data_IF_491678331779
#
_entry.id   IF_491678331779
#
_cell.length_a   1.000
_cell.length_b   1.000
_cell.length_c   1.000
_cell.angle_alpha   90.00
_cell.angle_beta   90.00
_cell.angle_gamma   90.00
#
_symmetry.space_group_name_H-M   'P 1'
#
loop_
_entity.id
_entity.type
_entity.pdbx_description
1 polymer ?
#
# COMPACT_ATOMS: atom_id res chain seq x y z
N UNK A 1 0.94 -13.20 -19.38
CA UNK A 1 -0.45 -13.65 -18.39
C UNK A 1 -0.11 -14.88 -17.83
N UNK A 2 0.54 -15.48 -18.56
CA UNK A 2 1.18 -16.54 -18.30
C UNK A 2 1.43 -17.47 -17.12
N UNK A 3 1.95 -16.88 -16.70
CA UNK A 3 2.91 -17.28 -15.48
C UNK A 3 2.25 -16.27 -14.21
N UNK A 4 1.67 -16.25 -13.84
CA UNK A 4 0.50 -15.40 -12.77
C UNK A 4 1.74 -15.03 -11.21
N UNK A 5 2.67 -14.11 -12.44
CA UNK A 5 3.84 -13.70 -11.90
C UNK A 5 3.83 -12.57 -10.48
N UNK A 6 2.80 -11.55 -10.38
CA UNK A 6 2.44 -10.79 -9.36
C UNK A 6 2.14 -11.98 -7.66
N UNK A 7 1.23 -12.92 -8.57
CA UNK A 7 0.73 -13.77 -7.17
C UNK A 7 2.14 -14.33 -6.78
N UNK A 8 2.47 -14.95 -7.64
CA UNK A 8 3.77 -15.98 -7.35
C UNK A 8 5.54 -16.07 -7.12
N UNK A 9 5.52 -14.58 -7.43
CA UNK A 9 6.68 -13.76 -7.12
C UNK A 9 6.39 -12.57 -6.66
N UNK A 10 5.85 -11.61 -6.92
CA UNK A 10 6.01 -10.22 -6.62
C UNK A 10 5.46 -10.00 -4.87
N UNK A 11 4.64 -10.57 -4.81
CA UNK A 11 3.76 -10.58 -3.55
C UNK A 11 4.50 -11.16 -2.62
N UNK A 12 4.85 -13.07 -2.50
CA UNK A 12 5.59 -12.92 -1.49
C UNK A 12 7.06 -12.75 -1.55
N UNK A 13 7.72 -11.99 -2.55
CA UNK A 13 9.12 -11.43 -2.26
C UNK A 13 9.47 -10.23 -1.83
N UNK A 14 8.09 -9.40 -1.31
CA UNK A 14 7.43 -7.80 -0.71
C UNK A 14 7.40 -8.02 0.79
N UNK A 15 7.05 -8.84 1.34
CA UNK A 15 7.02 -9.44 2.69
C UNK A 15 8.07 -9.43 3.36
N UNK A 16 8.41 -9.11 5.15
CA UNK A 16 9.12 -9.95 5.59
C UNK A 16 8.93 -10.92 6.00
N UNK A 17 7.60 -11.48 6.24
CA UNK A 17 7.23 -13.00 5.82
C UNK A 17 6.71 -13.63 5.57
N UNK A 18 7.26 -15.07 5.50
CA UNK A 18 6.69 -16.22 4.49
C UNK A 18 5.28 -16.45 5.01
N UNK A 19 4.80 -16.34 3.71
CA UNK A 19 3.32 -16.21 3.59
C UNK A 19 3.06 -17.70 3.35
N UNK A 20 2.01 -18.59 4.37
CA UNK A 20 1.94 -20.05 4.08
C UNK A 20 1.30 -20.71 2.91
N UNK A 21 1.14 -21.85 2.84
CA UNK A 21 0.67 -22.21 1.27
C UNK A 21 -0.89 -22.23 1.13
N UNK A 22 -1.78 -22.06 2.59
CA UNK A 22 -3.08 -21.50 2.51
C UNK A 22 -3.79 -20.35 2.28
N UNK A 23 -2.45 -19.07 2.65
CA UNK A 23 -2.70 -17.46 2.71
C UNK A 23 -2.07 -17.55 0.82
N UNK A 24 -1.13 -18.17 0.37
CA UNK A 24 -1.29 -18.25 -1.18
C UNK A 24 -2.16 -18.86 -1.73
N UNK A 25 -2.76 -20.07 -1.59
CA UNK A 25 -3.83 -19.93 -2.43
C UNK A 25 -5.00 -19.53 -2.33
N UNK A 26 -4.71 -18.67 -1.21
CA UNK A 26 -6.27 -17.54 -1.17
C UNK A 26 -5.69 -16.37 -2.23
N UNK A 27 -4.37 -16.40 -2.25
CA UNK A 27 -4.42 -14.97 -2.78
C UNK A 27 -4.13 -15.56 -4.80
N UNK A 28 -4.46 -16.77 -4.95
CA UNK A 28 -4.52 -17.39 -6.38
C UNK A 28 -5.58 -17.63 -6.71
N UNK A 29 -6.35 -17.70 -6.03
CA UNK A 29 -7.97 -17.98 -5.93
C UNK A 29 -8.74 -17.20 -7.55
N UNK A 30 -8.62 -15.64 -7.23
CA UNK A 30 -9.27 -15.06 -7.93
C UNK A 30 -8.57 -15.29 -9.50
N UNK A 31 -6.97 -15.10 -9.26
CA UNK A 31 -6.30 -15.46 -10.68
C UNK A 31 -6.06 -16.98 -11.21
N UNK A 32 -6.51 -18.16 -10.83
CA UNK A 32 -6.38 -19.36 -11.32
C UNK A 32 -6.81 -19.45 -13.09
N UNK A 33 -7.86 -18.39 -13.36
CA UNK A 33 -7.91 -18.06 -14.71
C UNK A 33 -7.52 -17.06 -15.41
N UNK A 34 -6.23 -17.58 -16.48
CA UNK A 34 -5.37 -16.59 -16.94
C UNK A 34 -6.07 -15.20 -17.95
N UNK A 35 -7.57 -15.33 -17.92
CA UNK A 35 -8.15 -13.71 -18.14
C UNK A 35 -8.54 -13.18 -17.52
N UNK A 36 -8.18 -13.47 -16.11
CA UNK A 36 -8.46 -12.87 -14.55
C UNK A 36 -7.47 -12.05 -14.25
N UNK A 37 -6.19 -12.09 -14.73
CA UNK A 37 -4.73 -11.62 -14.78
C UNK A 37 -4.98 -10.03 -15.27
N UNK A 38 -5.32 -9.92 -15.84
CA UNK A 38 -5.98 -8.64 -16.49
C UNK A 38 -5.57 -7.30 -15.25
N UNK A 39 -5.99 -7.43 -14.36
CA UNK A 39 -6.11 -6.25 -13.63
C UNK A 39 -4.37 -6.44 -12.74
N UNK A 40 -3.86 -7.40 -12.43
CA UNK A 40 -2.64 -7.42 -12.14
C UNK A 40 -1.26 -7.07 -13.03
N UNK A 41 -1.65 -6.85 -14.51
CA UNK A 41 -1.06 -6.66 -15.52
C UNK A 41 -0.80 -4.80 -15.61
N UNK A 42 -2.09 -4.66 -15.33
CA UNK A 42 -2.83 -2.72 -15.76
C UNK A 42 -2.51 -2.24 -14.76
N UNK A 43 -2.98 -2.92 -13.75
CA UNK A 43 -2.45 -1.63 -12.51
C UNK A 43 -1.24 -1.22 -12.20
N UNK A 44 0.16 -2.13 -12.31
CA UNK A 44 1.27 -1.73 -11.87
C UNK A 44 1.69 -0.55 -13.06
N UNK A 45 0.90 -0.39 -13.92
CA UNK A 45 1.23 -0.05 -15.49
C UNK A 45 0.43 1.35 -15.91
N UNK A 46 -0.45 1.48 -14.63
CA UNK A 46 -1.28 3.02 -14.16
C UNK A 46 -0.11 3.78 -12.78
N UNK A 47 0.82 3.37 -12.18
CA UNK A 47 1.73 4.17 -11.56
C UNK A 47 2.64 5.24 -12.48
N UNK A 48 2.08 6.40 -11.77
CA UNK A 48 2.63 7.57 -12.78
C UNK A 48 4.24 7.57 -12.50
N UNK A 49 4.89 7.32 -12.85
CA UNK A 49 6.76 6.97 -13.08
C UNK A 49 6.97 8.07 -14.58
N UNK A 50 7.55 9.56 -13.52
CA UNK A 50 8.38 10.46 -14.23
C UNK A 50 7.26 10.64 -15.07
N UNK A 51 6.14 11.10 -14.47
CA UNK A 51 4.48 11.76 -14.96
C UNK A 51 4.10 11.23 -16.08
N UNK A 52 4.16 10.08 -16.51
CA UNK A 52 3.50 8.68 -17.68
C UNK A 52 3.08 7.65 -16.51
N UNK A 53 1.29 7.57 -16.51
CA UNK A 53 0.40 8.20 -17.64
C UNK A 53 0.23 9.44 -17.08
N UNK A 54 -0.13 10.46 -18.02
CA UNK A 54 0.03 12.22 -17.32
C UNK A 54 -1.20 12.19 -16.50
N UNK A 55 -2.43 11.45 -16.91
CA UNK A 55 -3.50 11.87 -16.39
C UNK A 55 -3.78 11.28 -14.81
N UNK A 56 -3.24 10.30 -14.28
CA UNK A 56 -2.74 9.66 -13.46
C UNK A 56 -1.81 10.25 -12.50
N UNK A 57 -0.92 11.30 -13.46
CA UNK A 57 -0.11 12.26 -12.24
C UNK A 57 -0.51 13.44 -12.12
N UNK A 58 -1.42 13.98 -12.89
CA UNK A 58 -2.41 15.00 -12.41
C UNK A 58 -3.15 15.17 -11.56
N UNK A 59 -3.89 13.63 -11.31
CA UNK A 59 -4.71 12.96 -10.33
C UNK A 59 -4.22 12.78 -8.84
N UNK A 60 -2.81 12.23 -8.79
CA UNK A 60 -1.92 12.47 -8.00
C UNK A 60 -1.40 13.30 -7.47
N UNK A 61 -0.94 14.34 -8.42
CA UNK A 61 -0.82 16.06 -7.99
C UNK A 61 -2.10 16.59 -7.25
N UNK A 62 -2.99 16.83 -7.64
CA UNK A 62 -4.12 16.97 -6.95
C UNK A 62 -4.36 16.61 -5.63
N UNK A 63 -4.28 15.46 -5.35
CA UNK A 63 -5.22 14.71 -4.26
C UNK A 63 -3.14 15.21 -3.30
N UNK A 64 -2.36 15.13 -3.81
CA UNK A 64 -1.19 15.45 -3.04
C UNK A 64 -1.45 17.14 -2.05
N UNK A 65 -1.52 17.89 -2.98
CA UNK A 65 -2.03 19.30 -2.81
C UNK A 65 -3.50 19.37 -1.78
N UNK A 66 -4.12 19.16 -2.26
CA UNK A 66 -5.50 18.30 -1.50
C UNK A 66 -5.24 17.94 0.25
N UNK A 67 -4.32 17.12 0.38
CA UNK A 67 -3.98 16.34 1.70
C UNK A 67 -2.73 17.44 2.10
N UNK A 68 -2.46 17.89 1.66
CA UNK A 68 -0.97 18.48 2.08
C UNK A 68 -2.00 20.63 3.03
N UNK A 69 -2.77 20.65 2.95
CA UNK A 69 -3.66 21.77 3.54
C UNK A 69 -5.25 21.17 3.87
N UNK A 70 -5.71 20.32 4.01
CA UNK A 70 -7.17 18.98 4.52
C UNK A 70 -6.25 19.29 5.87
N UNK A 71 -7.31 19.56 6.84
CA UNK A 71 -7.17 19.73 8.57
C UNK A 71 -7.96 18.13 8.59
N UNK A 72 -8.17 17.29 7.62
CA UNK A 72 -9.26 15.95 8.11
C UNK A 72 -8.34 14.96 9.00
N UNK A 73 -8.57 14.11 9.81
CA UNK A 73 -7.88 13.54 10.12
C UNK A 73 -7.47 12.73 9.56
N UNK A 74 -5.97 11.99 9.58
CA UNK A 74 -5.09 11.35 9.03
C UNK A 74 -4.43 10.37 9.72
N UNK A 75 -4.42 8.75 9.73
CA UNK A 75 -3.51 8.39 10.21
C UNK A 75 -2.69 7.59 9.32
N UNK A 76 -1.24 7.75 9.64
CA UNK A 76 -0.29 7.43 8.48
C UNK A 76 0.60 5.94 9.55
N UNK A 77 0.37 5.40 8.68
CA UNK A 77 0.99 4.12 9.20
C UNK A 77 2.24 3.71 8.43
N UNK A 78 3.17 3.64 9.18
CA UNK A 78 4.58 3.87 8.82
C UNK A 78 5.42 2.59 8.80
N UNK A 79 6.10 1.78 7.89
CA UNK A 79 6.22 0.95 8.07
C UNK A 79 8.02 0.86 8.09
N UNK A 80 8.23 -0.22 9.16
CA UNK A 80 9.81 -0.27 9.03
C UNK A 80 10.61 -1.94 8.89
N UNK A 81 11.41 -1.66 7.89
CA UNK A 81 12.27 -0.94 7.18
C UNK A 81 11.07 -0.62 5.94
N UNK A 82 10.36 -0.80 5.70
CA UNK A 82 9.40 -0.25 4.84
C UNK A 82 9.80 -0.80 3.36
N UNK A 83 9.62 0.07 2.08
CA UNK A 83 10.03 -0.72 0.59
C UNK A 83 10.02 0.98 -0.03
N UNK A 84 8.21 1.17 -0.38
CA UNK A 84 7.95 2.24 -1.54
C UNK A 84 7.94 3.47 -0.46
N UNK A 85 7.36 3.90 0.34
CA UNK A 85 6.74 4.62 1.41
C UNK A 85 8.31 4.92 1.92
N UNK A 86 9.43 5.22 1.53
CA UNK A 86 10.31 5.69 2.10
C UNK A 86 11.00 7.14 1.79
N UNK A 87 12.22 7.18 2.36
CA UNK A 87 12.92 8.47 1.84
C UNK A 87 12.22 9.64 2.23
N UNK A 88 11.98 10.65 1.11
CA UNK A 88 11.36 11.65 0.45
C UNK A 88 10.16 11.72 0.61
N UNK A 89 9.44 10.27 0.32
CA UNK A 89 7.82 10.11 -0.15
C UNK A 89 7.31 10.13 1.97
N UNK A 90 8.39 9.06 2.37
CA UNK A 90 7.90 9.34 3.82
C UNK A 90 7.67 10.66 4.47
N UNK A 91 8.89 11.64 4.50
CA UNK A 91 9.29 13.23 4.74
C UNK A 91 8.20 13.77 4.02
N UNK A 92 7.34 13.29 2.73
CA UNK A 92 6.17 14.26 1.97
C UNK A 92 4.63 14.16 2.74
N UNK A 93 4.21 12.74 3.76
CA UNK A 93 3.76 12.63 4.15
C UNK A 93 3.36 12.93 5.63
N UNK A 94 4.84 12.93 6.49
CA UNK A 94 4.70 13.69 7.51
C UNK A 94 4.60 15.16 7.38
N UNK A 95 4.70 15.68 6.66
CA UNK A 95 4.38 17.64 6.19
C UNK A 95 2.75 17.70 6.02
N UNK A 96 1.74 16.77 6.18
CA UNK A 96 0.55 16.47 6.31
C UNK A 96 -0.08 16.85 7.44
N UNK A 97 -1.28 18.11 8.12
CA UNK A 97 -1.71 18.73 9.15
C UNK A 97 -2.72 17.70 9.65
N UNK A 98 -3.19 17.72 11.04
CA UNK A 98 -4.06 16.81 11.62
C UNK A 98 -3.62 15.34 11.76
N UNK A 99 -2.35 14.90 11.79
CA UNK A 99 -2.24 13.41 11.14
C UNK A 99 -1.86 12.86 12.77
N UNK A 100 -2.01 11.58 12.97
CA UNK A 100 -1.15 10.54 13.61
C UNK A 100 -0.61 9.87 13.32
N UNK A 101 1.01 9.28 13.80
CA UNK A 101 1.41 8.43 12.57
C UNK A 101 1.74 7.45 14.10
N UNK A 102 1.93 6.17 13.48
CA UNK A 102 2.44 4.86 14.06
C UNK A 102 3.31 3.98 13.09
N UNK A 103 4.19 3.28 14.17
CA UNK A 103 5.29 2.52 13.31
C UNK A 103 4.43 0.80 13.35
N UNK A 104 4.97 -0.21 12.49
CA UNK A 104 4.65 -1.07 12.64
C UNK A 104 5.99 -1.94 11.45
N UNK A 105 6.42 -2.98 11.91
CA UNK A 105 7.61 -3.97 11.35
C UNK A 105 6.69 -4.33 9.65
N UNK A 106 7.59 -4.41 8.82
CA UNK A 106 6.50 -4.41 7.40
C UNK A 106 7.68 -3.93 6.22
N UNK A 107 7.13 -3.81 5.19
CA UNK A 107 8.04 -3.81 3.68
C UNK A 107 6.79 -3.41 3.28
N UNK A 108 6.79 -4.16 1.82
CA UNK A 108 5.36 -3.34 0.61
C UNK A 108 4.35 -3.47 1.06
N UNK A 109 3.34 -4.83 1.37
CA UNK A 109 2.63 -5.41 1.94
C UNK A 109 2.50 -5.63 3.40
N UNK A 110 2.44 -4.38 4.11
CA UNK A 110 2.67 -4.41 5.56
C UNK A 110 1.26 -4.87 6.27
N UNK A 111 -0.05 -4.79 5.40
CA UNK A 111 -1.11 -5.94 5.93
C UNK A 111 -0.91 -7.44 6.22
N UNK A 112 0.14 -8.00 5.50
CA UNK A 112 0.84 -8.91 5.86
C UNK A 112 1.94 -9.34 6.68
N UNK A 113 2.62 -8.03 6.58
CA UNK A 113 3.44 -8.22 7.69
C UNK A 113 3.06 -8.14 9.43
N UNK A 114 1.92 -7.24 9.36
CA UNK A 114 1.39 -6.50 10.94
C UNK A 114 -0.07 -6.04 11.38
N UNK A 115 -0.79 -7.49 10.55
CA UNK A 115 -2.33 -7.16 10.56
C UNK A 115 -2.79 -6.79 12.03
N UNK A 116 -2.47 -7.29 13.11
CA UNK A 116 -3.01 -7.19 14.19
C UNK A 116 -2.44 -5.89 14.62
N UNK A 117 -1.25 -5.33 14.40
CA UNK A 117 -0.57 -4.08 14.84
C UNK A 117 -1.51 -2.67 14.05
N UNK A 118 -1.70 -2.88 13.02
CA UNK A 118 -2.27 -1.94 12.36
C UNK A 118 -3.83 -1.90 12.50
N UNK A 119 -4.67 -3.22 12.71
CA UNK A 119 -6.02 -3.21 13.15
C UNK A 119 -6.21 -2.54 14.69
N UNK A 120 -5.43 -2.95 15.23
CA UNK A 120 -5.21 -1.94 16.57
C UNK A 120 -5.05 -0.82 16.79
N UNK A 121 -3.97 -0.14 16.26
CA UNK A 121 -4.05 1.05 15.37
C UNK A 121 -5.05 1.56 15.28
N UNK A 122 -5.93 1.20 13.84
CA UNK A 122 -7.02 1.65 13.34
C UNK A 122 -8.24 1.94 14.41
N UNK A 123 -8.48 0.79 15.08
CA UNK A 123 -9.42 1.14 16.34
C UNK A 123 -9.47 2.07 16.81
N UNK A 124 -8.10 2.27 17.78
CA UNK A 124 -7.90 3.07 19.00
C UNK A 124 -7.81 4.67 18.04
N UNK A 125 -7.45 4.68 16.75
CA UNK A 125 -7.34 5.89 15.85
C UNK A 125 -8.93 6.22 15.93
N UNK A 126 -10.03 5.54 15.15
CA UNK A 126 -11.10 5.87 15.10
C UNK A 126 -12.06 5.83 16.58
N UNK A 127 -11.72 5.49 17.75
CA UNK A 127 -12.24 5.60 18.90
C UNK A 127 -12.11 6.77 19.11
N UNK A 128 -11.03 7.64 19.30
CA UNK A 128 -10.17 8.94 19.37
C UNK A 128 -10.74 10.38 18.86
N UNK A 129 -11.25 9.39 17.07
CA UNK A 129 -11.98 10.55 16.47
C UNK A 129 -13.53 11.18 17.33
N UNK A 130 -13.07 13.05 17.41
CA UNK A 130 -14.49 13.27 17.88
C UNK A 130 -15.16 14.30 17.25
#
# INVERSE_FOLDING_TARGET
>A
MKKNLFVEAVLPGSDLRKLTEEEMEEYRRPFRVPEHRLPTLKWPREIPIDGDPDDVADIVSDYADWLAVSDIPKLFIDADPGAILIGVQRQFCRTWPNQTEIKVSGSHFIQEDSPYEIGKAVSEWLQNLK
#
